data_IF_591264015043
#
_entry.id   IF_591264015043
#
_cell.length_a   1.000
_cell.length_b   1.000
_cell.length_c   1.000
_cell.angle_alpha   90.00
_cell.angle_beta   90.00
_cell.angle_gamma   90.00
#
_symmetry.space_group_name_H-M   'P 1'
#
loop_
_entity.id
_entity.type
_entity.pdbx_description
1 polymer ?
#
# COMPACT_ATOMS: atom_id res chain seq x y z
N UNK A 1 2.10 6.79 9.49
CA UNK A 1 2.69 8.09 8.43
C UNK A 1 1.17 9.01 8.34
N UNK A 2 -0.07 8.48 7.87
CA UNK A 2 -1.33 9.50 7.60
C UNK A 2 -1.81 9.87 9.27
N UNK A 3 -1.99 9.52 10.55
CA UNK A 3 -2.55 9.84 11.39
C UNK A 3 -1.41 10.75 11.71
N UNK A 4 -0.02 10.70 11.93
CA UNK A 4 1.33 11.49 12.17
C UNK A 4 1.29 13.11 11.75
N UNK A 5 0.92 12.54 10.05
CA UNK A 5 1.05 14.24 9.97
C UNK A 5 -0.45 14.56 9.33
N UNK A 6 -1.50 13.83 9.96
CA UNK A 6 -2.88 15.10 10.07
C UNK A 6 -3.50 14.90 8.22
N UNK A 7 -3.61 13.33 7.75
CA UNK A 7 -4.01 13.96 6.19
C UNK A 7 -4.41 12.75 6.02
N UNK A 8 -5.06 12.10 4.68
CA UNK A 8 -5.30 11.07 3.99
C UNK A 8 -4.49 10.58 2.66
N UNK A 9 -4.45 9.16 2.93
CA UNK A 9 -4.11 8.52 1.64
C UNK A 9 -4.58 7.80 0.79
N UNK A 10 -4.79 8.71 -0.45
CA UNK A 10 -5.24 7.41 -1.43
C UNK A 10 -4.58 6.66 -2.48
N UNK A 11 -4.67 5.22 -2.36
CA UNK A 11 -4.01 4.28 -2.43
C UNK A 11 -4.37 3.51 -3.50
N UNK A 12 -3.92 3.21 -5.23
CA UNK A 12 -4.64 2.54 -5.92
C UNK A 12 -4.32 0.55 -5.79
N UNK A 13 -4.38 -0.34 -5.08
CA UNK A 13 -4.37 -1.49 -4.75
C UNK A 13 -3.18 -2.21 -5.73
N UNK A 14 -3.31 -1.81 -7.11
CA UNK A 14 -3.02 -2.40 -8.56
C UNK A 14 -1.56 -1.88 -9.08
N UNK A 15 -1.52 -0.77 -8.23
CA UNK A 15 0.06 0.16 -8.50
C UNK A 15 1.09 -0.81 -7.63
N UNK A 16 0.81 -1.19 -6.65
CA UNK A 16 1.53 -1.83 -5.66
C UNK A 16 2.25 -3.09 -5.86
N UNK A 17 3.14 -3.33 -5.55
CA UNK A 17 4.29 -4.19 -6.29
C UNK A 17 4.36 -5.34 -5.54
N UNK A 18 4.04 -6.39 -6.04
CA UNK A 18 3.40 -7.59 -5.02
C UNK A 18 4.38 -8.69 -5.78
N UNK A 19 4.37 -9.67 -4.47
CA UNK A 19 4.84 -10.86 -5.52
C UNK A 19 3.88 -11.73 -6.53
N UNK A 20 3.60 -12.01 -7.68
CA UNK A 20 2.70 -12.39 -8.46
C UNK A 20 2.10 -13.66 -7.60
N UNK A 21 2.66 -14.58 -7.20
CA UNK A 21 2.29 -15.71 -6.78
C UNK A 21 1.57 -15.43 -5.17
N UNK A 22 2.05 -14.19 -4.60
CA UNK A 22 1.03 -13.92 -3.39
C UNK A 22 -0.17 -13.53 -3.54
N UNK A 23 -0.61 -12.61 -4.42
CA UNK A 23 -1.53 -12.80 -5.52
C UNK A 23 -2.67 -14.33 -5.13
N UNK A 24 -2.30 -15.34 -5.98
CA UNK A 24 -2.67 -16.31 -6.51
C UNK A 24 -3.08 -17.08 -5.05
N UNK A 25 -2.12 -16.99 -3.50
CA UNK A 25 -2.32 -17.66 -2.33
C UNK A 25 -3.44 -17.31 -2.13
N UNK A 26 -3.15 -15.62 -1.52
CA UNK A 26 -4.36 -14.89 -0.61
C UNK A 26 -5.79 -14.81 -1.71
N UNK A 27 -6.05 -14.96 -2.94
CA UNK A 27 -7.18 -15.73 -3.58
C UNK A 27 -7.55 -17.28 -3.14
N UNK A 28 -6.55 -18.07 -2.59
CA UNK A 28 -6.59 -19.53 -2.32
C UNK A 28 -7.10 -19.40 -0.70
N UNK A 29 -7.04 -18.12 0.13
CA UNK A 29 -7.21 -17.94 1.53
C UNK A 29 -5.97 -18.40 2.29
N UNK A 30 -4.84 -18.61 1.36
CA UNK A 30 -3.71 -19.00 2.34
C UNK A 30 -3.24 -17.15 2.50
N UNK A 31 -3.72 -16.78 3.95
CA UNK A 31 -3.13 -15.94 4.58
C UNK A 31 -2.79 -16.08 6.09
N UNK A 32 -1.73 -15.32 6.30
CA UNK A 32 -1.08 -15.71 7.53
C UNK A 32 -2.30 -15.06 8.55
N UNK A 33 -2.40 -15.81 10.22
CA UNK A 33 -3.00 -15.03 10.90
C UNK A 33 -2.75 -13.80 11.52
N UNK A 34 -1.44 -13.48 11.12
CA UNK A 34 -1.05 -12.00 11.89
C UNK A 34 -1.89 -11.11 11.00
N UNK A 35 -2.06 -11.04 9.52
CA UNK A 35 -2.92 -9.93 8.71
C UNK A 35 -4.23 -9.83 9.29
N UNK A 36 -4.84 -10.60 9.64
CA UNK A 36 -6.19 -10.90 10.65
C UNK A 36 -6.27 -9.59 11.90
N UNK A 37 -5.27 -10.27 12.19
CA UNK A 37 -4.76 -8.51 13.56
C UNK A 37 -4.76 -7.81 13.12
N UNK A 38 -3.56 -7.49 11.99
CA UNK A 38 -3.37 -6.24 11.57
C UNK A 38 -4.63 -5.42 10.82
N UNK A 39 -5.14 -6.09 10.54
CA UNK A 39 -6.70 -5.81 9.94
C UNK A 39 -7.62 -5.51 10.99
N UNK A 40 -8.00 -6.18 12.39
CA UNK A 40 -8.74 -5.79 13.17
C UNK A 40 -8.15 -4.39 13.80
N UNK A 41 -6.74 -3.52 13.94
CA UNK A 41 -5.91 -2.80 14.03
C UNK A 41 -6.63 -1.78 13.75
N UNK A 42 -6.87 -1.74 12.27
CA UNK A 42 -7.05 -0.16 11.56
C UNK A 42 -7.95 -0.06 10.60
N UNK A 43 -8.93 -1.76 10.84
CA UNK A 43 -10.32 -1.38 9.46
C UNK A 43 -10.94 -0.50 10.03
N UNK A 44 -11.26 0.43 11.19
CA UNK A 44 -12.55 1.58 11.21
C UNK A 44 -11.71 3.08 10.63
N UNK A 45 -10.38 2.63 10.32
CA UNK A 45 -9.40 3.86 9.83
C UNK A 45 -9.07 4.13 8.45
N UNK A 46 -9.44 2.60 7.69
CA UNK A 46 -9.52 2.39 6.18
C UNK A 46 -11.30 2.19 5.56
N UNK A 47 -11.02 3.13 4.58
CA UNK A 47 -11.70 2.71 3.36
C UNK A 47 -11.38 1.97 2.47
N UNK A 48 -12.38 0.95 2.43
CA UNK A 48 -12.28 -0.54 1.24
C UNK A 48 -13.03 -0.53 0.40
N UNK A 49 -13.97 0.05 0.40
CA UNK A 49 -15.59 -0.48 -0.39
C UNK A 49 -15.46 -0.52 -1.59
N UNK A 50 -14.60 -0.96 -2.41
CA UNK A 50 -14.74 -1.29 -4.00
C UNK A 50 -13.35 -1.85 -4.33
N UNK A 51 -12.86 -3.00 -2.94
CA UNK A 51 -11.54 -3.19 -3.12
C UNK A 51 -11.65 -5.01 -3.22
N UNK A 52 -11.15 -5.98 -4.01
CA UNK A 52 -11.10 -7.06 -3.63
C UNK A 52 -10.77 -7.49 -2.36
N UNK A 53 -11.13 -8.32 -1.54
CA UNK A 53 -10.89 -8.91 -0.56
C UNK A 53 -9.30 -9.55 -0.35
N UNK A 54 -8.90 -10.43 -1.45
CA UNK A 54 -7.54 -10.59 -1.86
C UNK A 54 -6.31 -9.57 -1.64
N UNK A 55 -6.80 -8.16 -2.21
CA UNK A 55 -5.65 -6.97 -2.25
C UNK A 55 -6.00 -6.73 -0.57
N UNK A 56 -6.85 -6.70 -0.32
CA UNK A 56 -6.88 -6.21 1.43
C UNK A 56 -6.51 -7.53 2.31
N UNK A 57 -6.33 -8.15 2.21
CA UNK A 57 -5.35 -9.55 2.69
C UNK A 57 -4.43 -9.40 2.63
N UNK A 58 -3.82 -9.12 1.28
CA UNK A 58 -2.10 -9.26 1.29
C UNK A 58 -1.96 -7.42 1.54
N UNK A 59 -2.55 -6.39 1.69
CA UNK A 59 -2.05 -5.67 2.63
C UNK A 59 -1.97 -5.51 3.92
N UNK A 60 -2.61 -6.32 4.15
CA UNK A 60 -2.47 -6.41 5.59
C UNK A 60 -1.01 -7.52 6.32
N UNK A 61 -0.97 -8.38 5.41
CA UNK A 61 0.39 -9.37 5.56
C UNK A 61 1.13 -9.13 6.02
N UNK A 62 1.80 -9.38 7.11
CA UNK A 62 2.63 -9.00 7.69
C UNK A 62 4.12 -9.10 6.75
N UNK A 63 4.99 -7.99 6.30
CA UNK A 63 6.13 -7.90 5.82
C UNK A 63 7.31 -8.32 6.52
N UNK A 64 8.22 -9.28 6.43
CA UNK A 64 9.57 -9.37 6.80
C UNK A 64 10.43 -8.96 5.69
N UNK A 65 11.65 -8.24 6.75
CA UNK A 65 12.45 -7.37 5.60
C UNK A 65 11.57 -6.84 4.23
N UNK A 66 10.64 -5.98 4.65
CA UNK A 66 9.76 -5.42 3.66
C UNK A 66 10.65 -3.97 3.06
N UNK A 67 9.74 -4.00 1.92
CA UNK A 67 10.96 -2.10 1.35
C UNK A 67 10.43 -1.08 2.03
N UNK A 68 10.91 0.30 1.72
CA UNK A 68 10.48 1.36 2.01
C UNK A 68 9.49 2.26 1.82
N UNK A 69 8.68 2.80 2.06
CA UNK A 69 7.57 3.77 1.89
C UNK A 69 7.89 5.40 2.04
N UNK A 70 7.70 5.91 0.86
CA UNK A 70 7.87 7.20 1.16
C UNK A 70 6.91 8.02 0.32
N UNK A 71 6.48 9.11 0.45
CA UNK A 71 6.16 10.48 0.38
C UNK A 71 6.91 11.85 -0.12
N UNK A 72 6.68 11.97 -1.45
CA UNK A 72 7.80 13.17 -1.71
C UNK A 72 5.96 14.02 -2.72
N UNK A 73 6.81 15.19 -2.48
CA UNK A 73 5.62 16.80 -3.27
C UNK A 73 5.51 16.04 -4.60
N UNK A 74 4.16 15.64 -5.29
CA UNK A 74 4.15 15.88 -6.44
C UNK A 74 4.64 16.49 -7.15
N UNK A 75 5.49 17.34 -7.55
CA UNK A 75 6.40 18.00 -8.59
C UNK A 75 7.68 17.15 -8.70
N UNK A 76 7.80 16.14 -7.41
CA UNK A 76 8.87 15.32 -7.72
C UNK A 76 8.99 13.90 -7.77
N UNK A 77 7.91 13.55 -8.15
CA UNK A 77 7.26 12.15 -8.69
C UNK A 77 7.76 11.64 -9.63
N UNK A 78 7.85 12.32 -10.81
CA UNK A 78 8.43 11.60 -12.17
C UNK A 78 9.58 12.02 -11.98
N UNK A 79 10.59 12.97 -11.75
CA UNK A 79 12.23 12.77 -11.19
C UNK A 79 12.59 11.44 -10.47
N UNK A 80 11.94 11.72 -9.20
CA UNK A 80 11.86 10.49 -8.19
C UNK A 80 11.93 9.33 -9.30
N UNK A 81 11.10 8.79 -9.67
CA UNK A 81 10.93 7.83 -10.51
C UNK A 81 11.97 7.45 -11.79
N UNK A 82 11.93 8.02 -12.07
CA UNK A 82 13.30 8.34 -13.20
C UNK A 82 14.73 7.87 -12.79
N UNK A 83 15.04 8.62 -11.30
CA UNK A 83 16.34 8.67 -10.28
C UNK A 83 16.13 7.14 -9.82
N UNK A 84 15.26 6.31 -9.60
CA UNK A 84 15.28 4.78 -9.37
C UNK A 84 15.17 4.07 -10.71
N UNK A 85 14.43 4.22 -11.86
CA UNK A 85 15.13 3.98 -12.90
C UNK A 85 16.23 3.33 -13.32
N UNK A 86 17.01 4.83 -13.34
CA UNK A 86 18.29 5.11 -13.68
C UNK A 86 19.53 4.32 -13.10
N UNK A 87 18.72 3.78 -11.81
CA UNK A 87 20.06 3.38 -10.81
C UNK A 87 19.58 1.57 -10.37
N UNK A 88 18.85 0.85 -11.61
CA UNK A 88 18.69 0.07 -11.87
C UNK A 88 18.36 -1.32 -10.73
N UNK A 89 17.68 -1.07 -9.73
CA UNK A 89 17.68 -1.66 -8.89
C UNK A 89 17.05 -2.80 -9.01
N UNK A 90 17.80 -4.02 -7.88
CA UNK A 90 16.70 -5.07 -8.11
C UNK A 90 15.51 -5.27 -7.27
N UNK A 91 14.90 -4.35 -7.58
CA UNK A 91 13.38 -4.83 -6.55
C UNK A 91 12.62 -3.49 -7.86
N UNK A 92 11.58 -3.85 -7.22
CA UNK A 92 10.67 -2.94 -7.49
C UNK A 92 9.86 -1.80 -7.28
N UNK A 93 10.10 -0.76 -7.83
CA UNK A 93 9.86 0.64 -7.09
C UNK A 93 8.41 1.02 -8.24
N UNK A 94 7.26 1.26 -7.05
CA UNK A 94 5.86 1.78 -7.84
C UNK A 94 5.56 3.18 -6.80
N UNK A 95 5.10 3.95 -8.05
CA UNK A 95 3.99 5.04 -7.37
C UNK A 95 2.33 4.60 -6.65
N UNK A 96 2.64 4.19 -5.69
CA UNK A 96 1.10 3.78 -5.21
C UNK A 96 -0.15 4.41 -4.80
N UNK A 97 0.20 5.79 -5.06
CA UNK A 97 -1.02 6.90 -4.56
C UNK A 97 -0.59 7.74 -4.29
N UNK A 98 -1.11 8.73 -3.50
CA UNK A 98 -1.10 10.39 -3.15
C UNK A 98 -1.55 10.21 -2.07
N UNK A 99 -1.05 11.84 -1.29
CA UNK A 99 -1.05 12.53 -0.04
C UNK A 99 -1.94 13.31 -0.31
N UNK A 100 -3.19 13.48 0.51
CA UNK A 100 -4.42 14.12 0.36
C UNK A 100 -4.48 15.10 2.20
N UNK A 101 -5.84 16.07 1.64
CA UNK A 101 -5.75 16.79 3.01
C UNK A 101 -6.66 15.88 4.06
N UNK A 102 -6.96 15.78 4.92
CA UNK A 102 -7.21 15.02 5.85
C UNK A 102 -8.82 14.71 5.74
N UNK A 103 -9.27 13.59 5.24
CA UNK A 103 -10.99 13.44 5.51
C UNK A 103 -11.18 12.07 6.11
N UNK A 104 -12.46 11.74 6.62
CA UNK A 104 -12.93 11.04 7.40
C UNK A 104 -12.29 9.79 7.62
N UNK A 105 -11.60 9.39 6.60
CA UNK A 105 -10.69 8.23 6.69
C UNK A 105 -9.44 8.26 6.34
N UNK A 106 -8.61 7.76 7.11
CA UNK A 106 -6.59 7.75 7.29
C UNK A 106 -6.57 7.00 5.64
N UNK A 107 -6.82 6.45 5.47
CA UNK A 107 -6.56 5.75 4.12
C UNK A 107 -7.33 5.02 3.40
N UNK A 108 -7.19 5.25 2.18
CA UNK A 108 -8.98 4.81 1.13
C UNK A 108 -7.86 4.22 -0.18
N UNK A 109 -8.38 3.09 -0.32
CA UNK A 109 -8.12 2.26 -1.35
C UNK A 109 -9.10 1.69 -2.46
N UNK A 110 -8.52 2.37 -3.54
CA UNK A 110 -9.10 2.15 -4.74
C UNK A 110 -8.41 1.10 -5.63
#
# INVERSE_FOLDING_TARGET
MAEASNVTFELNVHDIAYLDEAISYAKMGLVPAGAYKNKGYSYQKVDFRNVEDHFIDLLYDPQTSGGLLISVEAQYAEAVMEAFEKKRLDTKVSLIGTVTEKSDKLIRLH
#
